data_IF_964541023042
#
_entry.id   IF_964541023042
#
_cell.length_a   1.000
_cell.length_b   1.000
_cell.length_c   1.000
_cell.angle_alpha   90.00
_cell.angle_beta   90.00
_cell.angle_gamma   90.00
#
_symmetry.space_group_name_H-M   'P 1'
#
loop_
_entity.id
_entity.type
_entity.pdbx_description
1 polymer ?
#
# COMPACT_ATOMS: atom_id res chain seq x y z
N UNK A 1 -1.70 2.15 -22.94
CA UNK A 1 -0.45 0.57 -23.20
C UNK A 1 -1.27 -0.65 -22.36
N UNK A 2 -1.54 -1.56 -23.09
CA UNK A 2 -2.33 -2.42 -22.68
C UNK A 2 -2.15 -3.61 -22.25
N UNK A 3 -0.47 -4.00 -21.89
CA UNK A 3 0.12 -5.02 -21.81
C UNK A 3 0.38 -5.14 -20.17
N UNK A 4 0.17 -4.30 -19.32
CA UNK A 4 0.83 -4.48 -17.90
C UNK A 4 -0.64 -5.05 -16.92
N UNK A 5 0.14 -6.21 -16.85
CA UNK A 5 -1.46 -7.09 -16.10
C UNK A 5 -1.56 -6.54 -14.33
N UNK A 6 -0.59 -5.76 -13.78
CA UNK A 6 -1.16 -5.48 -12.38
C UNK A 6 -0.11 -4.13 -12.65
N UNK A 7 -0.04 -3.23 -10.88
CA UNK A 7 0.35 -2.41 -10.39
C UNK A 7 2.18 -2.73 -9.94
N UNK A 8 2.27 -3.76 -9.77
CA UNK A 8 3.78 -4.49 -9.69
C UNK A 8 4.48 -4.31 -10.39
N UNK A 9 3.66 -4.72 -11.97
CA UNK A 9 4.47 -4.83 -13.35
C UNK A 9 4.88 -3.79 -13.56
N UNK A 10 3.91 -2.69 -13.59
CA UNK A 10 4.78 -1.40 -13.81
C UNK A 10 5.93 -0.95 -13.16
N UNK A 11 5.82 -1.11 -11.45
CA UNK A 11 6.87 -0.95 -10.99
C UNK A 11 8.32 -1.16 -11.01
N UNK A 12 7.78 -2.52 -11.63
CA UNK A 12 9.52 -3.65 -11.52
C UNK A 12 9.93 -2.96 -13.35
N UNK A 13 9.44 -2.82 -14.42
CA UNK A 13 9.58 -2.00 -15.37
C UNK A 13 10.27 -0.39 -15.08
N UNK A 14 9.40 0.42 -14.34
CA UNK A 14 9.80 1.43 -13.63
C UNK A 14 11.25 1.39 -13.66
N UNK A 15 11.99 0.16 -12.07
CA UNK A 15 12.81 0.04 -11.88
C UNK A 15 14.40 -0.32 -12.50
N UNK A 16 14.02 -1.03 -13.63
CA UNK A 16 14.55 -1.37 -14.68
C UNK A 16 15.12 -0.32 -15.75
N UNK A 17 13.96 0.33 -16.05
CA UNK A 17 14.60 1.75 -17.12
C UNK A 17 15.20 2.95 -16.11
N UNK A 18 14.87 3.01 -15.02
CA UNK A 18 15.82 3.74 -14.02
C UNK A 18 17.55 3.49 -13.75
N UNK A 19 17.76 2.12 -13.66
CA UNK A 19 18.91 1.56 -13.65
C UNK A 19 19.07 1.29 -12.28
N UNK A 20 17.98 1.54 -11.38
CA UNK A 20 18.86 1.95 -9.31
C UNK A 20 18.04 0.24 -9.29
N UNK A 21 19.58 -0.16 -8.29
CA UNK A 21 18.90 -0.90 -7.34
C UNK A 21 18.54 -0.59 -6.26
N UNK A 22 17.49 -0.97 -6.14
CA UNK A 22 16.66 -0.48 -4.21
C UNK A 22 16.30 -1.60 -3.69
N UNK A 23 16.45 -1.67 -2.71
CA UNK A 23 16.45 -2.91 -1.33
C UNK A 23 14.59 -3.03 -0.99
N UNK A 24 14.21 -1.82 -1.48
CA UNK A 24 12.68 -1.49 -0.82
C UNK A 24 12.03 -0.76 -2.20
N UNK A 25 10.84 -1.31 -3.05
CA UNK A 25 10.23 -0.43 -3.97
C UNK A 25 8.74 0.15 -3.24
N UNK A 26 8.57 1.30 -2.99
CA UNK A 26 7.29 1.71 -2.48
C UNK A 26 6.56 2.42 -3.69
N UNK A 27 5.10 2.00 -3.91
CA UNK A 27 4.59 2.37 -4.86
C UNK A 27 3.49 3.00 -4.23
N UNK A 28 3.05 3.84 -4.91
CA UNK A 28 1.84 5.27 -4.27
C UNK A 28 1.46 5.32 -5.80
N UNK A 29 -0.01 5.09 -5.09
CA UNK A 29 -1.39 5.01 -5.66
C UNK A 29 -1.43 6.73 -6.36
N UNK A 30 -1.91 6.73 -7.60
CA UNK A 30 -2.32 8.05 -7.68
C UNK A 30 -3.59 8.89 -7.45
N UNK A 31 -4.76 7.88 -6.69
CA UNK A 31 -5.56 8.10 -6.39
C UNK A 31 -6.08 8.85 -4.46
N UNK A 32 -4.73 8.45 -4.17
CA UNK A 32 -3.96 8.81 -3.05
C UNK A 32 -3.13 10.44 -3.15
N UNK A 33 -3.86 11.32 -3.27
CA UNK A 33 -3.49 13.02 -3.00
C UNK A 33 -2.66 13.32 -2.14
N UNK A 34 -3.15 12.97 -1.06
CA UNK A 34 -3.34 13.11 0.38
C UNK A 34 -2.35 12.31 1.19
N UNK A 35 -0.97 11.68 0.74
CA UNK A 35 0.02 10.73 1.16
C UNK A 35 0.86 11.72 1.70
N UNK A 36 0.98 12.12 3.53
CA UNK A 36 1.63 12.33 3.97
C UNK A 36 3.15 11.82 4.16
N UNK A 37 4.19 12.74 4.45
CA UNK A 37 5.32 12.13 4.37
C UNK A 37 5.49 11.12 5.69
N UNK A 38 5.28 11.61 6.85
CA UNK A 38 5.07 9.79 7.93
C UNK A 38 4.33 9.06 7.76
N UNK A 39 3.19 8.53 7.00
CA UNK A 39 3.11 7.50 6.62
C UNK A 39 4.45 6.45 5.16
N UNK A 40 4.88 7.63 4.77
CA UNK A 40 5.73 6.97 3.66
C UNK A 40 6.94 6.06 4.99
N UNK A 41 7.36 6.92 6.16
CA UNK A 41 8.38 6.83 7.09
C UNK A 41 7.69 5.81 7.75
N UNK A 42 6.39 5.45 8.24
CA UNK A 42 6.34 4.04 8.69
C UNK A 42 5.91 2.94 7.66
N UNK A 43 5.83 3.42 6.77
CA UNK A 43 6.29 2.05 5.80
C UNK A 43 7.15 1.23 5.54
N UNK A 44 8.27 2.68 5.46
CA UNK A 44 9.76 2.14 5.66
C UNK A 44 10.28 1.13 6.48
N UNK A 45 9.60 1.81 7.74
CA UNK A 45 10.02 1.26 8.83
C UNK A 45 9.29 -0.28 9.40
N UNK A 46 8.61 -0.68 8.36
CA UNK A 46 7.99 -1.58 8.18
C UNK A 46 9.11 -3.03 8.02
N UNK A 47 10.03 -2.74 7.21
CA UNK A 47 10.78 -3.36 6.25
C UNK A 47 12.66 -3.15 7.63
N UNK A 48 12.35 -2.67 8.70
CA UNK A 48 13.30 -3.16 9.60
C UNK A 48 13.27 -4.15 9.96
N UNK A 49 11.84 -5.22 9.88
CA UNK A 49 12.25 -6.20 10.07
C UNK A 49 12.58 -7.37 8.94
N UNK A 50 13.43 -8.31 9.35
CA UNK A 50 14.34 -8.79 8.17
C UNK A 50 12.96 -9.67 7.19
N UNK A 51 11.81 -10.30 8.03
CA UNK A 51 11.15 -11.18 7.71
C UNK A 51 9.52 -10.79 6.93
N UNK A 52 9.76 -9.24 6.57
CA UNK A 52 8.90 -8.64 5.66
C UNK A 52 9.35 -8.24 4.38
N UNK A 53 8.53 -9.42 3.66
CA UNK A 53 8.95 -8.94 2.38
C UNK A 53 7.65 -8.12 1.53
N UNK A 54 6.31 -7.83 1.91
CA UNK A 54 5.37 -6.90 1.72
C UNK A 54 5.04 -6.31 2.82
N UNK A 55 4.55 -4.89 2.91
CA UNK A 55 3.99 -4.39 3.59
C UNK A 55 2.75 -3.33 3.00
N UNK A 56 1.59 -2.66 3.61
CA UNK A 56 0.72 -1.77 2.78
C UNK A 56 0.45 -1.20 3.61
N UNK A 57 -0.34 0.39 3.64
CA UNK A 57 -0.81 0.75 4.20
C UNK A 57 -2.63 0.64 4.41
N UNK A 58 -3.06 0.85 5.25
CA UNK A 58 -4.58 0.79 5.35
C UNK A 58 -4.98 1.84 5.70
N UNK A 59 -6.03 3.03 6.21
CA UNK A 59 -6.79 3.77 6.46
C UNK A 59 -7.62 2.98 7.17
N UNK A 60 -7.93 3.50 8.61
CA UNK A 60 -8.97 3.53 9.22
C UNK A 60 -10.39 4.14 9.21
N UNK A 61 -11.49 3.13 8.81
CA UNK A 61 -12.71 3.90 8.76
C UNK A 61 -12.87 4.79 9.45
N UNK A 62 -13.05 6.07 9.04
CA UNK A 62 -14.27 6.77 9.77
C UNK A 62 -15.39 6.30 10.43
N UNK A 63 -15.73 6.35 11.75
CA UNK A 63 -16.83 6.23 12.18
C UNK A 63 -17.87 7.52 12.38
N UNK A 64 -17.22 8.54 12.45
CA UNK A 64 -18.47 9.81 12.11
C UNK A 64 -18.29 10.49 11.10
N UNK A 65 -18.19 9.63 9.81
CA UNK A 65 -17.99 9.35 9.00
C UNK A 65 -18.88 8.54 7.61
N UNK A 66 -18.51 8.50 6.41
CA UNK A 66 -19.81 7.46 5.62
C UNK A 66 -19.39 6.13 6.29
N UNK A 67 -19.06 5.66 7.09
CA UNK A 67 -18.88 4.57 7.32
C UNK A 67 -19.99 2.99 6.91
N UNK A 68 -20.79 3.52 7.48
CA UNK A 68 -21.48 2.05 6.58
C UNK A 68 -21.64 1.94 4.98
N UNK A 69 -21.59 3.17 4.37
CA UNK A 69 -21.53 3.56 2.58
C UNK A 69 -20.00 2.94 2.26
N UNK A 70 -19.37 3.29 3.26
CA UNK A 70 -17.82 2.80 2.63
C UNK A 70 -17.02 1.23 2.99
N UNK A 71 -18.10 0.71 4.10
CA UNK A 71 -18.29 -0.56 4.42
C UNK A 71 -18.61 -1.70 3.53
N UNK A 72 -19.68 -1.16 3.16
CA UNK A 72 -20.55 -1.78 1.94
C UNK A 72 -20.31 -1.71 0.17
N UNK A 73 -19.36 -0.72 0.31
CA UNK A 73 -19.02 -0.07 -1.18
C UNK A 73 -17.82 -1.52 -1.51
N UNK A 74 -18.42 -2.56 -2.75
CA UNK A 74 -17.98 -3.64 -3.03
C UNK A 74 -16.45 -2.60 -3.93
N UNK A 75 -16.34 -1.55 -4.30
CA UNK A 75 -14.63 -1.20 -4.50
C UNK A 75 -14.00 -0.26 -3.55
N UNK A 76 -14.50 -0.66 -2.42
CA UNK A 76 -13.81 -0.52 -1.42
C UNK A 76 -13.14 -1.91 -1.00
N UNK A 77 -11.63 -1.98 -1.10
CA UNK A 77 -11.16 -3.43 -0.34
C UNK A 77 -11.17 -2.84 1.30
N UNK A 78 -10.77 -3.85 1.60
CA UNK A 78 -11.04 -4.39 3.74
C UNK A 78 -9.87 -5.23 3.43
N UNK A 79 -8.78 -4.40 5.20
CA UNK A 79 -8.19 -5.26 5.49
C UNK A 79 -8.29 -5.69 6.80
N UNK A 80 -8.52 -6.50 7.48
CA UNK A 80 -8.00 -6.93 8.99
C UNK A 80 -6.35 -6.91 9.16
N UNK A 81 -6.31 -6.70 10.47
CA UNK A 81 -5.23 -6.92 11.23
C UNK A 81 -5.00 -7.60 12.52
N UNK A 82 -4.08 -8.53 12.63
CA UNK A 82 -4.06 -8.98 14.24
C UNK A 82 -3.84 -7.90 15.23
N UNK A 83 -3.38 -8.30 16.34
CA UNK A 83 -2.61 -7.49 17.71
C UNK A 83 -1.34 -7.19 17.21
N UNK A 84 -0.45 -7.49 15.72
CA UNK A 84 0.56 -7.53 16.06
C UNK A 84 0.83 -6.91 14.61
N UNK A 85 -0.34 -6.00 14.56
CA UNK A 85 -0.53 -5.37 13.33
C UNK A 85 -0.29 -6.02 11.37
N UNK A 86 -0.36 -7.24 11.76
CA UNK A 86 0.01 -7.84 10.54
C UNK A 86 -1.41 -8.20 9.98
N UNK A 87 -1.71 -8.05 8.51
CA UNK A 87 -2.87 -8.23 7.56
C UNK A 87 -2.87 -9.78 7.67
N UNK A 88 -4.38 -9.86 8.09
CA UNK A 88 -5.28 -10.96 7.70
C UNK A 88 -5.88 -11.18 6.49
N UNK A 89 -5.60 -12.51 5.96
CA UNK A 89 -6.15 -12.95 4.64
C UNK A 89 -7.70 -13.71 4.64
#
# INVERSE_FOLDING_TARGET
SDTHRSGTDRCREACDKVGATADVVINIQGDEPFIRPEQIEQLKRCFDAPDVRIATLAKAFDPDGDFEQTLFNPNTPKVAFDVHGDAQG
#
